data_IF_576808111180
#
_entry.id   IF_576808111180
#
_cell.length_a   1.000
_cell.length_b   1.000
_cell.length_c   1.000
_cell.angle_alpha   90.00
_cell.angle_beta   90.00
_cell.angle_gamma   90.00
#
_symmetry.space_group_name_H-M   'P 1'
#
loop_
_entity.id
_entity.type
_entity.pdbx_description
1 polymer ?
#
# COMPACT_ATOMS: atom_id res chain seq x y z
N UNK A 1 -27.55 -30.36 27.96
CA UNK A 1 -27.54 -28.34 27.95
C UNK A 1 -27.36 -27.93 29.16
N UNK A 2 -25.89 -28.56 29.73
CA UNK A 2 -25.12 -27.13 31.00
C UNK A 2 -23.91 -27.16 31.03
N UNK A 3 -22.67 -28.03 29.93
CA UNK A 3 -21.57 -27.62 29.96
C UNK A 3 -21.31 -26.21 29.87
N UNK A 4 -21.74 -25.39 29.05
CA UNK A 4 -21.76 -23.66 28.69
C UNK A 4 -21.58 -23.06 30.30
N UNK A 5 -22.90 -22.95 30.31
CA UNK A 5 -23.53 -22.27 31.59
C UNK A 5 -22.18 -22.28 32.76
N UNK A 6 -21.91 -23.19 33.24
CA UNK A 6 -20.89 -23.80 34.37
C UNK A 6 -19.50 -22.75 33.69
N UNK A 7 -18.99 -23.04 32.47
CA UNK A 7 -17.68 -22.09 32.09
C UNK A 7 -17.59 -20.71 32.12
N UNK A 8 -18.95 -19.76 32.04
CA UNK A 8 -19.08 -18.09 32.00
C UNK A 8 -19.05 -18.46 33.93
N UNK A 9 -19.87 -18.90 34.40
CA UNK A 9 -20.13 -18.56 35.69
C UNK A 9 -18.54 -18.77 36.43
N UNK A 10 -17.58 -19.88 36.26
CA UNK A 10 -16.57 -19.87 36.62
C UNK A 10 -15.74 -18.61 36.04
N UNK A 11 -15.80 -18.55 35.28
CA UNK A 11 -14.79 -16.94 34.51
C UNK A 11 -14.84 -16.18 35.22
N UNK A 12 -16.21 -15.73 35.10
CA UNK A 12 -16.83 -14.19 35.77
C UNK A 12 -16.74 -14.83 37.42
N UNK A 13 -16.77 -15.43 37.83
CA UNK A 13 -15.93 -15.56 39.00
C UNK A 13 -14.53 -15.46 39.37
N UNK A 14 -14.04 -16.44 38.69
CA UNK A 14 -12.49 -16.38 38.71
C UNK A 14 -11.55 -14.94 38.56
N UNK A 15 -12.51 -14.00 37.27
CA UNK A 15 -12.31 -12.74 37.62
C UNK A 15 -12.39 -11.86 38.47
N UNK A 16 -13.43 -11.97 39.30
CA UNK A 16 -14.21 -11.11 40.83
C UNK A 16 -12.97 -11.15 41.59
N UNK A 17 -12.71 -12.42 41.66
CA UNK A 17 -11.90 -12.70 43.31
C UNK A 17 -10.26 -12.99 42.92
N UNK A 18 -9.81 -12.84 42.09
CA UNK A 18 -8.11 -12.25 41.82
C UNK A 18 -7.12 -14.16 42.13
N UNK A 19 -8.61 -15.31 41.83
CA UNK A 19 -7.93 -16.76 42.18
C UNK A 19 -7.97 -17.59 41.69
N UNK A 20 -7.30 -18.40 41.40
CA UNK A 20 -7.47 -19.99 40.72
C UNK A 20 -8.78 -20.83 41.80
N UNK A 21 -9.87 -20.98 41.59
CA UNK A 21 -10.75 -21.58 42.22
C UNK A 21 -10.30 -22.84 42.44
N UNK A 22 -9.80 -24.30 43.05
CA UNK A 22 -9.23 -25.48 42.69
C UNK A 22 -10.34 -26.02 43.77
N UNK A 23 -10.65 -27.20 43.01
CA UNK A 23 -11.36 -28.68 43.02
C UNK A 23 -13.07 -28.21 43.40
N UNK A 24 -13.80 -29.27 43.18
CA UNK A 24 -14.70 -30.11 43.77
C UNK A 24 -16.14 -30.30 42.61
N UNK A 25 -16.15 -30.78 41.87
CA UNK A 25 -17.26 -31.23 40.83
C UNK A 25 -17.96 -32.91 41.39
N UNK A 26 -18.63 -32.69 42.17
CA UNK A 26 -19.50 -33.77 42.91
C UNK A 26 -21.05 -33.26 42.91
N UNK A 27 -22.09 -34.04 42.61
CA UNK A 27 -23.24 -34.19 41.93
C UNK A 27 -24.75 -33.61 42.46
N UNK A 28 -25.62 -32.83 41.77
CA UNK A 28 -26.63 -32.74 42.29
C UNK A 28 -27.69 -32.55 43.69
N UNK A 29 -27.72 -31.12 44.25
CA UNK A 29 -28.65 -30.71 45.06
C UNK A 29 -28.22 -29.72 45.51
N UNK A 30 -27.99 -28.16 44.98
CA UNK A 30 -28.09 -26.88 45.17
C UNK A 30 -27.33 -25.70 44.05
N UNK A 31 -28.08 -25.60 42.69
CA UNK A 31 -27.82 -25.10 41.49
C UNK A 31 -28.61 -23.82 42.05
N UNK A 32 -29.74 -23.96 42.53
CA UNK A 32 -30.74 -22.33 42.71
C UNK A 32 -30.00 -21.65 43.96
N UNK A 33 -29.75 -22.78 45.25
CA UNK A 33 -28.69 -21.99 45.91
C UNK A 33 -27.34 -21.35 45.92
N UNK A 34 -26.40 -21.92 44.51
CA UNK A 34 -25.45 -21.43 43.80
C UNK A 34 -25.96 -20.56 43.20
N UNK A 35 -26.54 -20.13 42.75
CA UNK A 35 -27.40 -18.90 41.59
C UNK A 35 -27.65 -17.87 42.84
N UNK A 36 -28.39 -17.95 43.79
CA UNK A 36 -28.97 -17.11 44.46
C UNK A 36 -27.24 -16.81 45.38
N UNK A 37 -26.73 -17.51 45.88
CA UNK A 37 -25.43 -16.86 46.40
C UNK A 37 -24.34 -16.71 45.39
N UNK A 38 -24.62 -16.98 43.87
CA UNK A 38 -23.43 -16.08 43.16
C UNK A 38 -24.47 -14.62 42.75
N UNK A 39 -25.59 -14.51 43.04
CA UNK A 39 -26.38 -13.26 42.53
C UNK A 39 -26.18 -12.17 43.64
N UNK A 40 -26.34 -12.81 45.17
CA UNK A 40 -25.81 -11.86 45.80
C UNK A 40 -24.18 -11.59 46.13
N UNK A 41 -23.81 -12.71 45.54
CA UNK A 41 -22.13 -11.84 45.07
C UNK A 41 -21.64 -11.04 44.40
N UNK A 42 -22.66 -10.98 43.31
CA UNK A 42 -22.86 -9.67 42.02
C UNK A 42 -22.95 -8.72 42.79
N UNK A 43 -24.37 -8.53 43.32
CA UNK A 43 -24.76 -7.29 43.96
C UNK A 43 -23.59 -6.88 45.13
N UNK A 44 -23.04 -7.81 45.72
CA UNK A 44 -21.61 -7.39 46.78
C UNK A 44 -20.59 -6.55 45.55
N UNK A 45 -20.24 -7.11 44.84
CA UNK A 45 -18.91 -6.69 43.80
C UNK A 45 -19.39 -5.70 42.90
N UNK A 46 -20.59 -5.20 42.40
CA UNK A 46 -21.22 -3.81 42.21
C UNK A 46 -20.17 -2.76 42.38
N UNK A 47 -19.87 -2.57 44.05
CA UNK A 47 -19.28 -1.28 44.40
C UNK A 47 -17.69 -1.08 44.12
N UNK A 48 -17.26 -2.35 43.82
CA UNK A 48 -15.68 -3.03 43.61
C UNK A 48 -15.34 -2.77 42.28
N UNK A 49 -16.45 -3.31 41.44
CA UNK A 49 -16.80 -2.75 39.54
C UNK A 49 -16.91 -1.33 39.68
N UNK A 50 -17.75 -0.58 40.74
CA UNK A 50 -17.28 0.90 40.16
C UNK A 50 -16.06 1.49 40.64
N UNK A 51 -15.79 1.21 41.60
CA UNK A 51 -14.05 1.19 42.09
C UNK A 51 -13.30 0.97 40.95
N UNK A 52 -13.35 0.18 39.95
CA UNK A 52 -12.44 -0.55 39.22
C UNK A 52 -12.79 0.38 37.56
N UNK A 53 -13.53 1.24 37.41
CA UNK A 53 -14.09 2.01 36.45
C UNK A 53 -12.93 3.26 35.89
N UNK A 54 -11.60 3.17 36.95
CA UNK A 54 -10.23 3.71 36.00
C UNK A 54 -9.57 2.22 35.48
N UNK A 55 -9.50 1.61 35.45
CA UNK A 55 -8.10 0.31 34.98
C UNK A 55 -8.80 0.19 33.04
N UNK A 56 -8.05 0.86 31.97
CA UNK A 56 -8.08 0.38 31.26
C UNK A 56 -8.77 -1.24 30.65
N UNK A 57 -8.46 -2.00 31.29
CA UNK A 57 -8.81 -3.33 31.21
C UNK A 57 -10.32 -3.67 31.54
N UNK A 58 -11.00 -2.94 32.55
CA UNK A 58 -12.34 -2.86 32.63
C UNK A 58 -12.93 -2.92 31.37
N UNK A 59 -12.34 -1.25 30.93
CA UNK A 59 -13.18 -0.94 29.84
C UNK A 59 -13.11 -1.49 28.74
N UNK A 60 -11.96 -2.56 28.32
CA UNK A 60 -11.75 -3.64 26.94
C UNK A 60 -13.02 -5.01 27.61
N UNK A 61 -13.10 -4.78 28.44
CA UNK A 61 -13.84 -6.27 28.86
C UNK A 61 -15.25 -5.92 28.94
N UNK A 62 -15.95 -4.24 29.42
CA UNK A 62 -16.98 -3.99 28.86
C UNK A 62 -17.31 -3.89 27.38
N UNK A 63 -16.42 -3.06 26.55
CA UNK A 63 -16.32 -2.92 25.25
C UNK A 63 -16.99 -4.40 24.08
N UNK A 64 -16.37 -5.83 24.75
CA UNK A 64 -16.45 -6.38 24.35
C UNK A 64 -18.07 -7.55 25.16
N UNK A 65 -18.20 -6.91 25.48
CA UNK A 65 -19.70 -7.68 26.78
C UNK A 65 -20.55 -6.54 25.74
N UNK A 66 -20.59 -5.37 26.02
CA UNK A 66 -21.41 -4.26 25.56
C UNK A 66 -21.87 -3.68 23.97
N UNK A 67 -20.61 -3.98 23.51
CA UNK A 67 -20.97 -2.97 22.22
C UNK A 67 -21.45 -4.37 21.13
N UNK A 68 -20.76 -5.20 20.96
CA UNK A 68 -20.68 -6.10 19.95
C UNK A 68 -19.54 -6.15 18.98
N UNK A 69 -18.33 -6.51 19.53
CA UNK A 69 -17.09 -6.26 18.49
C UNK A 69 -17.25 -7.47 17.89
N UNK A 70 -16.31 -7.49 17.00
CA UNK A 70 -15.82 -8.37 15.92
C UNK A 70 -16.14 -9.49 16.45
N UNK A 71 -17.08 -10.63 16.11
CA UNK A 71 -16.87 -11.99 17.15
C UNK A 71 -16.12 -12.96 16.56
N UNK A 72 -15.34 -12.04 15.48
CA UNK A 72 -14.23 -13.29 14.92
C UNK A 72 -12.74 -13.03 15.34
N UNK A 73 -12.83 -11.77 16.24
CA UNK A 73 -11.22 -11.41 17.18
C UNK A 73 -11.01 -12.78 18.00
N UNK A 74 -10.38 -13.34 17.88
CA UNK A 74 -9.88 -14.24 18.90
C UNK A 74 -9.06 -13.36 20.12
N UNK A 75 -9.84 -12.56 20.67
CA UNK A 75 -9.23 -11.49 21.74
C UNK A 75 -8.53 -11.95 22.59
N UNK A 76 -8.74 -13.32 23.05
CA UNK A 76 -7.71 -13.74 24.06
C UNK A 76 -6.61 -14.44 23.65
N UNK A 77 -6.24 -14.95 22.38
CA UNK A 77 -5.35 -15.08 21.43
C UNK A 77 -4.50 -13.97 21.31
N UNK A 78 -5.14 -13.19 20.51
CA UNK A 78 -4.61 -12.24 19.82
C UNK A 78 -3.71 -11.27 21.68
N UNK A 79 -4.55 -10.82 22.46
CA UNK A 79 -3.92 -10.31 23.52
C UNK A 79 -2.72 -10.61 24.24
N UNK A 80 -2.77 -11.64 24.21
CA UNK A 80 -1.66 -13.02 24.74
C UNK A 80 -0.41 -12.98 23.98
N UNK A 81 -0.61 -13.29 22.26
CA UNK A 81 0.57 -12.90 21.82
C UNK A 81 1.12 -11.69 21.26
N UNK A 82 0.16 -10.52 21.84
CA UNK A 82 0.66 -9.44 21.67
C UNK A 82 1.83 -9.40 23.18
N UNK A 83 0.95 -9.41 24.05
CA UNK A 83 2.13 -9.67 25.34
C UNK A 83 3.31 -10.26 25.39
N UNK A 84 3.48 -11.33 24.99
CA UNK A 84 4.36 -12.54 24.73
C UNK A 84 5.49 -11.81 23.35
N UNK A 85 4.81 -10.64 22.50
CA UNK A 85 5.55 -9.69 22.24
C UNK A 85 6.22 -8.91 22.20
N UNK A 86 5.97 -8.41 23.87
CA UNK A 86 6.28 -7.30 24.23
C UNK A 86 5.70 -6.43 24.15
N UNK A 87 4.73 -6.08 23.61
CA UNK A 87 3.73 -4.50 23.59
C UNK A 87 3.29 -4.47 24.70
N UNK A 88 3.20 -3.18 24.78
CA UNK A 88 2.48 -2.37 26.16
C UNK A 88 1.33 -2.41 26.40
N UNK A 89 0.73 -2.29 27.07
CA UNK A 89 -1.34 -2.33 26.89
C UNK A 89 -1.93 -1.58 26.09
N UNK A 90 -0.93 0.05 26.24
CA UNK A 90 -1.94 0.99 25.42
C UNK A 90 -1.66 0.51 23.61
N UNK A 91 -0.16 -0.11 23.15
CA UNK A 91 -0.10 -0.41 22.21
C UNK A 91 -0.93 -1.47 21.45
N UNK A 92 -1.32 -2.86 22.66
CA UNK A 92 -2.50 -3.67 22.77
C UNK A 92 -3.60 -3.17 22.36
N UNK A 93 -4.08 -2.21 22.75
CA UNK A 93 -5.23 -1.60 22.84
C UNK A 93 -5.61 -0.71 21.26
N UNK A 94 -4.48 -0.03 20.92
CA UNK A 94 -4.26 0.37 19.63
C UNK A 94 -4.52 -0.93 18.53
N UNK A 95 -3.86 -1.73 18.75
CA UNK A 95 -4.15 -2.79 17.70
C UNK A 95 -5.26 -3.52 17.81
N UNK A 96 -6.03 -3.91 19.06
CA UNK A 96 -6.80 -4.19 18.67
C UNK A 96 -8.38 -3.31 18.37
N UNK A 97 -8.46 -2.03 18.14
CA UNK A 97 -8.58 -0.85 17.66
C UNK A 97 -8.91 -1.03 16.10
N UNK A 98 -7.83 -1.22 15.73
CA UNK A 98 -7.28 -1.11 14.09
C UNK A 98 -8.21 -2.42 13.58
N UNK A 99 -7.92 -3.98 14.47
CA UNK A 99 -8.41 -4.92 14.21
C UNK A 99 -9.98 -5.24 13.90
N UNK A 100 -10.42 -4.42 15.05
CA UNK A 100 -12.14 -4.42 15.02
C UNK A 100 -12.44 -3.45 13.65
N UNK A 101 -11.29 -2.77 13.17
CA UNK A 101 -11.81 -1.65 11.78
C UNK A 101 -11.50 -2.77 10.42
N UNK A 102 -11.17 -3.80 10.49
CA UNK A 102 -10.99 -4.69 9.32
C UNK A 102 -12.26 -5.61 9.24
N UNK A 103 -12.82 -5.48 7.77
CA UNK A 103 -14.27 -6.58 7.29
C UNK A 103 -14.02 -8.10 7.93
N UNK A 104 -14.98 -7.99 8.75
CA UNK A 104 -15.16 -9.62 9.08
C UNK A 104 -14.59 -10.86 8.19
N UNK A 105 -14.81 -11.05 6.86
CA UNK A 105 -14.40 -11.88 6.45
C UNK A 105 -12.57 -11.48 5.60
N UNK A 106 -12.25 -10.53 5.62
CA UNK A 106 -10.68 -10.72 6.25
C UNK A 106 -10.60 -11.56 7.09
N UNK A 107 -10.92 -11.23 8.74
CA UNK A 107 -10.40 -12.08 9.87
C UNK A 107 -10.69 -13.47 10.00
N UNK A 108 -12.13 -14.30 9.66
CA UNK A 108 -12.47 -15.30 9.06
C UNK A 108 -11.45 -16.01 8.22
N UNK A 109 -11.38 -15.33 7.07
CA UNK A 109 -9.75 -16.03 6.82
C UNK A 109 -8.74 -15.96 7.22
N UNK A 110 -8.10 -15.75 8.41
CA UNK A 110 -7.11 -15.49 8.81
C UNK A 110 -6.98 -16.67 10.15
N UNK A 111 -5.89 -17.50 10.44
CA UNK A 111 -5.97 -17.98 11.72
C UNK A 111 -5.91 -16.87 13.10
N UNK A 112 -6.21 -17.80 14.34
CA UNK A 112 -5.82 -16.77 15.57
C UNK A 112 -3.99 -16.54 15.44
N UNK A 113 -3.39 -17.20 15.12
CA UNK A 113 -1.94 -16.45 15.50
C UNK A 113 -1.64 -15.92 13.77
N UNK A 114 -2.18 -15.83 13.15
CA UNK A 114 -1.90 -14.32 11.37
C UNK A 114 -3.15 -13.12 12.11
N UNK A 115 -4.45 -13.51 12.86
CA UNK A 115 -4.69 -12.04 13.72
C UNK A 115 -3.82 -11.69 14.44
N UNK A 116 -2.86 -12.60 15.30
CA UNK A 116 -2.29 -12.10 16.20
C UNK A 116 -1.48 -11.00 15.46
N UNK A 117 -0.57 -11.37 14.34
CA UNK A 117 0.16 -10.99 13.51
C UNK A 117 -0.03 -9.53 12.90
N UNK A 118 -1.09 -9.60 11.77
CA UNK A 118 -1.57 -8.76 11.91
C UNK A 118 -2.07 -7.48 12.55
N UNK A 119 -2.31 -8.05 13.80
CA UNK A 119 -2.37 -6.81 15.09
C UNK A 119 -1.30 -6.32 15.41
N UNK A 120 -0.48 -6.85 15.48
CA UNK A 120 0.75 -6.31 15.75
C UNK A 120 1.50 -5.96 14.74
N UNK A 121 1.15 -6.11 13.21
CA UNK A 121 1.72 -5.44 12.49
C UNK A 121 1.16 -3.81 12.27
N UNK A 122 -0.36 -3.86 12.58
CA UNK A 122 -1.48 -2.57 12.39
C UNK A 122 -0.92 -1.49 13.69
N UNK A 123 -0.14 -2.21 15.01
CA UNK A 123 0.03 -1.21 16.05
C UNK A 123 1.53 -0.83 15.81
N UNK A 124 2.70 -1.34 14.63
CA UNK A 124 3.64 -0.97 14.84
C UNK A 124 3.77 -0.14 13.26
N UNK A 125 3.04 -0.29 12.50
CA UNK A 125 2.42 0.88 11.32
C UNK A 125 2.85 2.25 11.50
N UNK A 126 3.76 2.70 10.68
CA UNK A 126 3.92 4.24 10.61
C UNK A 126 2.56 4.82 10.25
N UNK A 127 1.65 4.22 9.44
CA UNK A 127 0.35 4.56 9.57
C UNK A 127 -0.90 3.80 9.20
N UNK A 128 -0.81 3.07 10.71
CA UNK A 128 -1.74 1.91 10.27
C UNK A 128 -3.27 2.39 10.34
N UNK A 129 -3.62 3.74 9.92
CA UNK A 129 -4.88 4.01 9.59
C UNK A 129 -4.60 3.88 7.97
N UNK A 130 -4.07 4.41 6.99
CA UNK A 130 -3.44 3.76 6.22
C UNK A 130 -3.59 2.42 5.93
N UNK A 131 -3.09 1.59 6.85
CA UNK A 131 -2.95 0.32 6.49
C UNK A 131 -3.85 -0.37 7.11
N UNK A 132 -5.28 0.16 8.15
CA UNK A 132 -6.71 -0.63 7.87
C UNK A 132 -7.18 -0.45 6.86
N UNK A 133 -7.24 0.95 5.96
CA UNK A 133 -7.80 0.96 5.05
C UNK A 133 -7.27 0.35 3.73
N UNK A 134 -6.62 0.10 3.75
CA UNK A 134 -5.44 -0.40 2.42
C UNK A 134 -6.16 -2.57 2.35
N UNK A 135 -5.70 -2.89 3.84
CA UNK A 135 -6.08 -3.71 4.22
C UNK A 135 -7.81 -4.74 4.00
N UNK A 136 -7.98 -3.24 4.67
CA UNK A 136 -10.04 -3.67 4.36
C UNK A 136 -10.42 -3.30 2.76
N UNK A 137 -9.77 -2.66 2.15
CA UNK A 137 -10.14 -2.48 0.38
C UNK A 137 -9.71 -3.37 -0.27
N UNK A 138 -8.75 -4.75 0.49
CA UNK A 138 -8.70 -5.84 -0.03
C UNK A 138 -9.66 -6.40 -0.43
N UNK A 139 -9.67 -7.10 -1.74
CA UNK A 139 -11.19 -7.65 -2.42
C UNK A 139 -11.19 -9.02 -2.35
N UNK A 140 -10.03 -9.69 -2.31
CA UNK A 140 -9.93 -11.19 -1.90
C UNK A 140 -9.16 -11.47 -0.14
N UNK A 141 -10.21 -11.72 0.50
CA UNK A 141 -10.09 -12.16 1.99
C UNK A 141 -8.58 -12.80 1.96
N UNK A 142 -7.77 -14.00 1.26
CA UNK A 142 -6.92 -14.37 0.99
C UNK A 142 -5.63 -13.15 0.38
N UNK A 143 -5.63 -12.38 -0.09
CA UNK A 143 -4.75 -11.76 -0.19
C UNK A 143 -3.83 -10.95 0.76
N UNK A 144 -5.08 -11.11 1.95
CA UNK A 144 -4.56 -10.64 3.28
C UNK A 144 -3.44 -11.60 3.67
N UNK A 145 -3.49 -12.86 3.80
CA UNK A 145 -2.60 -13.41 4.51
C UNK A 145 -0.80 -13.30 3.57
N UNK A 146 -1.35 -12.54 2.30
CA UNK A 146 -0.30 -12.65 1.32
C UNK A 146 0.40 -10.98 1.92
N UNK A 147 -0.09 -10.30 2.45
CA UNK A 147 -0.24 -8.90 3.12
C UNK A 147 1.21 -9.29 4.11
N UNK A 148 0.26 -10.36 4.97
CA UNK A 148 1.03 -10.66 5.99
C UNK A 148 2.49 -10.90 6.14
N UNK A 149 2.07 -12.01 5.13
CA UNK A 149 3.57 -12.69 4.32
C UNK A 149 4.82 -11.77 3.88
N UNK A 150 4.22 -10.59 3.33
CA UNK A 150 5.44 -9.51 3.37
C UNK A 150 6.53 -8.93 4.60
N UNK A 151 7.14 -8.09 4.42
CA UNK A 151 7.88 -7.75 5.78
C UNK A 151 6.82 -6.17 5.63
N UNK A 152 6.99 -5.48 7.00
CA UNK A 152 6.78 -4.37 7.28
C UNK A 152 6.52 -3.04 6.42
N UNK A 153 8.01 -2.91 5.66
CA UNK A 153 8.66 -2.08 5.31
C UNK A 153 7.70 -2.05 4.38
N UNK A 154 7.41 -3.34 3.51
CA UNK A 154 6.46 -3.06 2.08
C UNK A 154 5.33 -3.30 2.56
N UNK A 155 4.66 -3.97 3.84
CA UNK A 155 3.27 -3.38 3.74
C UNK A 155 2.87 -1.58 4.06
N UNK A 156 3.64 -1.10 4.69
CA UNK A 156 3.56 0.40 4.95
C UNK A 156 3.88 1.02 3.55
N UNK A 157 4.51 0.42 2.36
CA UNK A 157 4.84 1.17 1.10
C UNK A 157 3.79 0.79 0.25
N UNK A 158 2.65 -0.48 0.35
CA UNK A 158 1.52 -0.74 -0.25
C UNK A 158 0.31 -0.13 0.33
N UNK A 159 0.41 0.41 2.09
CA UNK A 159 -0.48 1.25 2.19
C UNK A 159 -0.51 2.92 1.56
N UNK A 160 0.81 3.01 1.58
CA UNK A 160 1.38 4.79 1.36
C UNK A 160 0.71 4.86 -0.07
N UNK A 161 1.19 4.31 -0.85
CA UNK A 161 0.88 3.94 -2.48
C UNK A 161 -0.53 4.15 -2.35
N UNK A 162 -1.57 2.94 -1.60
CA UNK A 162 -2.96 2.86 -1.66
C UNK A 162 -4.00 4.20 -1.67
N UNK A 163 -3.35 5.25 -0.59
CA UNK A 163 -3.76 5.96 0.31
C UNK A 163 -3.49 7.10 -0.95
N UNK A 164 -2.48 6.96 -1.53
CA UNK A 164 -1.81 8.60 -2.29
C UNK A 164 -2.27 7.94 -3.73
N UNK A 165 -3.41 7.42 -4.10
CA UNK A 165 -4.03 6.99 -5.32
C UNK A 165 -4.61 8.27 -5.72
N UNK A 166 -5.60 8.90 -4.90
CA UNK A 166 -6.33 9.75 -5.07
C UNK A 166 -5.68 11.28 -4.87
N UNK A 167 -4.41 11.70 -4.70
CA UNK A 167 -3.79 13.42 -4.54
C UNK A 167 -3.47 13.39 -5.91
N UNK A 168 -4.37 14.20 -6.19
CA UNK A 168 -3.97 15.08 -7.42
C UNK A 168 -2.84 15.86 -6.80
N UNK A 169 -1.89 15.75 -8.14
CA UNK A 169 -0.54 16.20 -7.58
C UNK A 169 0.17 17.70 -7.59
N UNK A 170 -1.29 18.51 -7.19
CA UNK A 170 -1.11 20.17 -6.77
C UNK A 170 -0.99 20.35 -5.64
N UNK A 171 -0.21 19.59 -4.93
CA UNK A 171 0.24 19.91 -3.47
C UNK A 171 1.66 19.47 -3.35
N UNK A 172 2.55 20.04 -3.69
CA UNK A 172 3.88 20.19 -3.56
C UNK A 172 4.13 20.00 -2.07
N UNK A 173 4.78 18.88 -1.42
CA UNK A 173 4.45 18.45 -0.30
C UNK A 173 5.47 17.42 -0.05
N UNK A 174 6.35 17.21 -1.12
CA UNK A 174 7.81 16.13 -0.53
C UNK A 174 7.03 14.53 -0.56
N UNK A 175 6.36 14.63 -0.98
CA UNK A 175 5.68 13.34 -1.34
C UNK A 175 6.49 12.04 -2.27
N UNK A 176 7.53 11.41 -1.92
CA UNK A 176 8.04 10.65 -3.12
C UNK A 176 7.47 9.85 -4.14
N UNK A 177 6.39 9.74 -3.62
CA UNK A 177 5.12 8.56 -4.84
C UNK A 177 4.01 9.56 -5.30
N UNK A 178 4.08 9.60 -6.27
CA UNK A 178 3.18 10.07 -7.30
C UNK A 178 2.60 9.70 -8.37
N UNK A 179 2.54 8.78 -8.66
CA UNK A 179 1.83 8.17 -9.84
C UNK A 179 1.20 6.49 -9.88
N UNK A 180 0.21 6.66 -9.41
CA UNK A 180 -0.93 5.85 -9.34
C UNK A 180 -1.86 6.15 -10.11
N UNK A 181 -2.12 4.64 -10.98
CA UNK A 181 -3.34 4.83 -11.95
C UNK A 181 -4.00 2.83 -11.47
N UNK A 182 -4.70 2.81 -10.46
CA UNK A 182 -4.92 1.62 -9.75
C UNK A 182 -6.28 1.48 -9.06
N UNK A 183 -7.23 0.64 -9.25
CA UNK A 183 -8.63 0.54 -8.83
C UNK A 183 -8.99 0.03 -7.38
N UNK A 184 -7.98 -0.84 -7.11
CA UNK A 184 -8.08 -1.86 -6.08
C UNK A 184 -7.20 -2.42 -5.62
N UNK A 185 -7.24 -2.19 -3.84
CA UNK A 185 -5.84 -2.50 -3.04
C UNK A 185 -5.79 -4.24 -3.56
N UNK A 186 -6.02 -4.94 -3.98
CA UNK A 186 -5.59 -6.21 -4.21
C UNK A 186 -4.62 -5.99 -5.61
N UNK A 187 -5.13 -5.08 -6.61
CA UNK A 187 -3.71 -4.80 -7.38
C UNK A 187 -2.56 -4.37 -7.10
N UNK A 188 -2.38 -4.01 -5.81
CA UNK A 188 -1.22 -3.21 -5.36
C UNK A 188 -0.65 -4.45 -4.45
N UNK A 189 -1.43 -5.85 -3.95
CA UNK A 189 -0.99 -7.13 -3.07
C UNK A 189 -0.52 -7.91 -4.42
N UNK A 190 -1.41 -7.84 -5.94
CA UNK A 190 -0.27 -9.03 -6.80
C UNK A 190 0.79 -8.32 -7.14
N UNK A 191 1.21 -6.74 -6.97
CA UNK A 191 2.24 -6.20 -7.36
C UNK A 191 3.69 -7.04 -6.64
N UNK A 192 3.21 -7.34 -5.17
CA UNK A 192 4.65 -7.66 -4.42
C UNK A 192 5.01 -8.99 -4.52
N UNK A 193 4.51 -10.06 -5.68
CA UNK A 193 4.27 -11.29 -6.24
C UNK A 193 5.59 -10.92 -6.96
N UNK A 194 5.46 -9.92 -7.64
CA UNK A 194 5.76 -9.88 -9.36
C UNK A 194 7.24 -9.31 -9.32
N UNK A 195 7.57 -8.08 -8.03
CA UNK A 195 8.39 -7.18 -7.65
C UNK A 195 9.10 -6.79 -6.88
N UNK A 196 10.22 -6.34 -6.27
CA UNK A 196 10.35 -5.43 -4.53
C UNK A 196 9.39 -4.01 -4.70
N UNK A 197 8.51 -3.74 -3.92
CA UNK A 197 7.47 -2.21 -4.34
C UNK A 197 8.42 -1.14 -3.74
N UNK A 198 9.78 -1.33 -2.77
CA UNK A 198 10.75 -0.43 -1.91
C UNK A 198 10.55 0.51 -3.00
N UNK A 199 11.39 -0.01 -4.34
CA UNK A 199 11.98 1.27 -5.68
C UNK A 199 10.91 1.65 -6.29
N UNK A 200 9.52 0.70 -6.46
CA UNK A 200 8.60 1.03 -7.51
C UNK A 200 7.85 2.52 -7.06
N UNK A 201 7.83 3.58 -8.35
CA UNK A 201 7.46 4.83 -8.60
C UNK A 201 6.67 5.70 -9.56
N UNK A 202 5.83 4.52 -10.63
CA UNK A 202 5.27 4.66 -11.20
C UNK A 202 4.41 3.13 -11.42
N UNK A 203 3.13 3.39 -11.04
CA UNK A 203 2.26 2.06 -11.31
C UNK A 203 0.77 2.71 -12.16
N UNK A 204 0.78 1.71 -13.00
CA UNK A 204 -0.21 2.30 -14.42
C UNK A 204 -1.33 0.76 -14.25
N UNK A 205 -2.08 1.17 -14.55
CA UNK A 205 -3.30 -0.06 -14.98
C UNK A 205 -3.88 -0.07 -16.33
N UNK A 206 -4.08 -1.29 -17.09
CA UNK A 206 -4.72 -0.92 -18.42
C UNK A 206 -5.35 -2.34 -18.60
N UNK A 207 -6.82 -2.04 -19.00
CA UNK A 207 -7.62 -3.35 -19.51
C UNK A 207 -7.39 -4.61 -18.36
N UNK A 208 -7.11 -4.14 -17.16
CA UNK A 208 -7.31 -5.10 -15.99
C UNK A 208 -5.86 -5.35 -15.36
N UNK A 209 -4.75 -5.23 -16.41
CA UNK A 209 -3.70 -5.04 -15.92
C UNK A 209 -2.65 -4.72 -15.56
N UNK A 210 -1.91 -4.82 -14.12
CA UNK A 210 -0.98 -3.79 -13.24
C UNK A 210 0.34 -3.56 -13.79
N UNK A 211 1.03 -2.41 -14.19
CA UNK A 211 1.57 -2.76 -14.79
C UNK A 211 3.22 -1.16 -14.16
N UNK A 212 4.08 -1.59 -14.08
CA UNK A 212 5.29 -0.46 -13.27
C UNK A 212 6.31 -0.62 -14.52
N UNK A 213 6.51 1.13 -14.25
CA UNK A 213 7.56 1.86 -14.88
C UNK A 213 8.71 1.26 -14.83
N UNK A 214 9.08 0.44 -14.29
CA UNK A 214 10.63 0.47 -13.11
C UNK A 214 10.79 -0.81 -13.83
N UNK A 215 9.99 -1.62 -14.04
CA UNK A 215 10.23 -3.00 -14.40
C UNK A 215 11.05 -2.75 -15.80
N UNK A 216 11.98 -2.80 -16.31
CA UNK A 216 12.62 -2.79 -17.59
C UNK A 216 14.16 -3.14 -17.84
N UNK A 217 14.45 -3.30 -19.23
CA UNK A 217 15.59 -3.56 -19.58
C UNK A 217 16.36 -2.63 -20.43
N UNK A 218 17.38 -2.54 -21.26
CA UNK A 218 18.05 -1.91 -21.91
C UNK A 218 16.86 -2.04 -23.45
N UNK A 219 16.02 -2.94 -23.40
CA UNK A 219 15.17 -3.06 -24.48
C UNK A 219 13.27 -2.47 -24.10
N UNK A 220 13.18 -1.69 -23.06
CA UNK A 220 11.80 -1.03 -22.56
C UNK A 220 11.69 -0.62 -20.91
N UNK A 221 10.73 0.06 -20.53
CA UNK A 221 11.00 0.59 -19.44
C UNK A 221 11.45 1.81 -18.99
N UNK A 222 11.80 1.80 -17.71
CA UNK A 222 12.82 3.03 -17.22
C UNK A 222 14.54 2.85 -17.55
N UNK A 223 14.93 1.81 -17.57
CA UNK A 223 16.46 1.57 -18.19
C UNK A 223 16.71 2.29 -19.06
N UNK A 224 15.71 1.76 -20.18
CA UNK A 224 15.62 1.93 -21.97
C UNK A 224 15.19 3.30 -22.20
N UNK A 225 14.38 3.94 -21.24
CA UNK A 225 14.42 5.65 -21.25
C UNK A 225 15.43 6.44 -21.07
N UNK A 226 16.07 5.95 -19.80
CA UNK A 226 16.97 6.55 -19.26
C UNK A 226 18.44 6.38 -20.26
N UNK A 227 18.52 5.50 -20.58
CA UNK A 227 19.76 4.62 -21.61
C UNK A 227 19.58 5.59 -22.73
N UNK A 228 18.38 5.73 -23.22
CA UNK A 228 18.33 6.20 -24.69
C UNK A 228 18.25 7.73 -24.73
N UNK A 229 17.08 7.68 -24.09
CA UNK A 229 16.70 9.43 -23.75
C UNK A 229 17.07 10.57 -22.85
N UNK A 230 18.08 9.49 -21.90
CA UNK A 230 18.32 10.76 -21.24
C UNK A 230 19.65 10.75 -21.24
N UNK A 231 20.75 9.70 -20.81
CA UNK A 231 22.11 9.32 -20.54
C UNK A 231 22.68 9.04 -22.06
N UNK A 232 22.02 8.66 -23.43
CA UNK A 232 22.64 9.25 -24.69
C UNK A 232 23.36 7.91 -25.00
N UNK A 233 23.24 7.08 -23.98
CA UNK A 233 24.02 5.51 -23.73
C UNK A 233 23.63 4.46 -24.54
N UNK A 234 22.70 4.64 -24.96
CA UNK A 234 22.10 3.27 -25.70
C UNK A 234 21.41 4.06 -27.56
N UNK A 235 21.72 2.95 -28.08
CA UNK A 235 21.16 2.61 -29.53
C UNK A 235 21.55 3.68 -30.17
N UNK A 236 21.80 5.06 -29.93
CA UNK A 236 22.09 6.70 -30.54
C UNK A 236 22.46 6.43 -32.19
N UNK A 237 23.07 5.56 -32.49
CA UNK A 237 23.84 5.53 -33.78
C UNK A 237 23.49 3.87 -34.79
N UNK A 238 22.30 3.20 -33.79
CA UNK A 238 21.98 1.79 -34.56
C UNK A 238 20.18 1.49 -34.53
N UNK A 239 20.15 2.34 -34.03
CA UNK A 239 18.07 2.86 -33.56
C UNK A 239 17.61 3.64 -34.63
N UNK A 240 18.52 4.54 -35.25
CA UNK A 240 18.36 6.05 -36.18
C UNK A 240 18.13 6.87 -34.63
N UNK A 241 18.08 8.22 -35.59
CA UNK A 241 18.17 9.52 -34.46
C UNK A 241 17.01 9.88 -33.28
N UNK A 242 17.71 9.77 -32.23
CA UNK A 242 16.81 10.27 -30.95
C UNK A 242 16.59 11.35 -30.11
N UNK A 243 15.32 11.58 -30.21
CA UNK A 243 14.85 12.75 -29.27
C UNK A 243 15.43 12.94 -27.66
N UNK A 244 16.06 13.95 -26.98
CA UNK A 244 16.64 13.97 -25.83
C UNK A 244 15.93 14.64 -24.68
N UNK A 245 15.65 14.03 -23.66
CA UNK A 245 14.92 15.19 -22.54
C UNK A 245 15.84 15.86 -21.91
N UNK A 246 15.73 17.43 -21.87
CA UNK A 246 16.30 18.63 -21.38
C UNK A 246 16.67 17.82 -20.01
N UNK A 247 17.62 17.06 -19.01
CA UNK A 247 18.31 17.02 -18.03
C UNK A 247 19.33 17.40 -17.52
N UNK A 248 19.96 18.61 -18.37
CA UNK A 248 21.31 19.19 -18.55
C UNK A 248 22.18 18.16 -18.02
N UNK A 249 21.91 17.06 -18.71
CA UNK A 249 23.13 16.06 -18.95
C UNK A 249 24.06 16.44 -20.27
N UNK A 250 25.37 15.82 -20.30
CA UNK A 250 26.52 15.61 -21.09
C UNK A 250 25.77 14.48 -21.93
N UNK A 251 25.95 14.91 -23.32
CA UNK A 251 25.72 13.69 -24.28
C UNK A 251 26.69 13.99 -25.74
N UNK A 252 26.96 13.05 -25.86
CA UNK A 252 28.02 13.10 -27.16
C UNK A 252 28.63 14.57 -27.38
N UNK A 253 29.70 14.90 -25.90
CA UNK A 253 30.12 16.18 -26.00
C UNK A 253 29.51 17.40 -25.70
N UNK A 254 27.49 17.14 -26.19
CA UNK A 254 26.83 18.45 -25.99
C UNK A 254 26.25 18.43 -24.79
N UNK A 255 26.18 19.53 -24.24
CA UNK A 255 25.63 20.28 -22.83
C UNK A 255 24.32 20.16 -23.44
N UNK A 256 23.05 19.12 -22.69
CA UNK A 256 21.98 19.31 -23.12
C UNK A 256 21.20 20.61 -21.87
N UNK A 257 20.05 21.56 -22.71
CA UNK A 257 19.26 22.10 -21.63
C UNK A 257 18.98 21.30 -20.32
N UNK A 258 18.78 22.02 -19.36
CA UNK A 258 18.65 21.44 -17.78
C UNK A 258 17.19 22.12 -17.07
N UNK A 259 16.22 22.05 -18.01
CA UNK A 259 15.02 22.41 -17.80
C UNK A 259 13.93 20.99 -16.97
N UNK A 260 14.09 19.97 -16.99
CA UNK A 260 13.72 18.97 -16.21
C UNK A 260 14.33 18.10 -15.41
N UNK A 261 13.83 17.19 -14.14
CA UNK A 261 14.57 16.19 -13.54
C UNK A 261 13.84 15.32 -14.17
N UNK A 262 14.77 14.00 -14.00
CA UNK A 262 13.86 12.49 -14.20
C UNK A 262 12.92 12.57 -13.13
N UNK A 263 12.78 12.67 -12.46
CA UNK A 263 11.32 13.02 -11.77
C UNK A 263 10.44 13.57 -12.48
N UNK A 264 10.36 14.84 -13.15
CA UNK A 264 9.76 15.24 -14.37
C UNK A 264 9.59 14.23 -15.19
N UNK A 265 10.07 13.47 -15.72
CA UNK A 265 10.06 12.58 -16.51
C UNK A 265 8.85 11.52 -16.08
N UNK A 266 9.42 11.04 -15.11
CA UNK A 266 8.28 9.92 -14.68
C UNK A 266 7.06 10.86 -14.75
N UNK A 267 6.80 11.71 -13.95
CA UNK A 267 5.57 12.78 -13.95
C UNK A 267 4.96 12.31 -15.19
N UNK A 268 5.81 13.18 -16.04
CA UNK A 268 4.82 13.41 -17.78
C UNK A 268 4.38 11.98 -18.33
N UNK A 269 5.52 10.81 -18.09
CA UNK A 269 4.88 9.58 -18.45
C UNK A 269 3.36 9.10 -18.10
N UNK A 270 3.87 9.47 -16.60
CA UNK A 270 2.10 9.01 -16.04
C UNK A 270 1.21 9.85 -16.77
N UNK A 271 1.01 11.20 -16.61
CA UNK A 271 0.14 11.90 -16.97
C UNK A 271 0.23 12.07 -18.76
N UNK A 272 0.70 11.85 -19.51
CA UNK A 272 1.08 11.13 -20.94
C UNK A 272 0.15 10.11 -21.13
N UNK A 273 0.09 8.89 -20.27
CA UNK A 273 -0.51 7.82 -20.23
C UNK A 273 -1.98 7.94 -19.61
N UNK A 274 -2.51 8.76 -18.95
CA UNK A 274 -3.52 9.34 -17.97
C UNK A 274 -4.73 10.06 -18.87
N UNK A 275 -3.51 11.19 -19.37
CA UNK A 275 -4.45 12.54 -19.68
C UNK A 275 -3.66 12.66 -21.53
N UNK A 276 -3.10 12.02 -22.22
CA UNK A 276 -3.25 11.98 -23.70
C UNK A 276 -3.68 11.42 -24.57
N UNK A 277 -3.54 12.32 -25.52
CA UNK A 277 -4.26 11.46 -26.99
C UNK A 277 -3.70 10.26 -27.35
N UNK A 278 -4.61 9.46 -27.20
CA UNK A 278 -4.48 8.05 -27.82
C UNK A 278 -4.77 7.48 -28.91
N UNK A 279 -3.73 6.77 -29.41
CA UNK A 279 -3.64 6.16 -30.50
C UNK A 279 -3.05 4.90 -30.95
N UNK A 280 -3.63 4.06 -31.61
CA UNK A 280 -3.62 2.28 -31.58
C UNK A 280 -3.03 2.33 -32.93
N UNK A 281 -1.41 1.71 -32.76
CA UNK A 281 -1.18 1.20 -33.86
C UNK A 281 -0.52 -0.08 -33.37
N UNK A 282 -1.02 -1.06 -34.41
CA UNK A 282 -0.27 -2.65 -34.26
C UNK A 282 -1.02 -3.11 -33.24
N UNK A 283 0.74 -4.15 -32.08
CA UNK A 283 0.31 -4.42 -31.13
C UNK A 283 1.02 -2.74 -30.18
N UNK A 284 1.15 -1.74 -30.45
CA UNK A 284 1.25 -0.60 -29.60
C UNK A 284 0.13 0.60 -29.41
N UNK A 285 0.31 1.00 -28.28
CA UNK A 285 -0.34 1.97 -28.21
C UNK A 285 0.50 3.37 -28.05
N UNK A 286 -0.10 4.82 -28.63
CA UNK A 286 0.72 5.32 -28.33
C UNK A 286 0.22 6.74 -27.87
N UNK A 287 1.03 7.54 -26.51
CA UNK A 287 0.20 8.27 -25.87
C UNK A 287 0.73 9.73 -26.16
N UNK A 288 0.09 10.69 -26.78
CA UNK A 288 0.53 11.89 -27.36
C UNK A 288 0.41 13.11 -25.69
N UNK A 289 1.22 13.89 -25.61
CA UNK A 289 0.83 14.84 -24.35
C UNK A 289 1.85 16.36 -24.13
N UNK A 290 0.68 17.03 -24.19
CA UNK A 290 1.67 18.43 -24.42
C UNK A 290 1.73 18.96 -22.51
N UNK A 291 2.74 18.92 -22.46
CA UNK A 291 3.43 19.09 -21.29
C UNK A 291 3.16 20.65 -20.94
N UNK A 292 3.60 21.47 -21.92
CA UNK A 292 4.00 23.04 -21.67
C UNK A 292 2.23 23.49 -21.68
N UNK A 293 1.15 22.42 -22.43
CA UNK A 293 -0.20 22.91 -22.32
C UNK A 293 -0.73 22.48 -21.23
N UNK A 294 -0.67 21.70 -20.51
CA UNK A 294 -0.75 20.85 -19.55
C UNK A 294 -0.43 21.24 -18.36
N UNK A 295 0.34 22.41 -17.38
CA UNK A 295 0.57 22.52 -16.35
C UNK A 295 2.03 22.75 -15.90
N UNK A 296 2.91 22.08 -16.60
CA UNK A 296 4.22 21.92 -16.97
C UNK A 296 4.37 22.94 -18.07
N UNK A 297 4.70 24.54 -17.70
CA UNK A 297 5.51 25.29 -19.25
C UNK A 297 6.53 25.42 -18.79
N UNK A 298 7.44 24.81 -17.91
CA UNK A 298 8.79 25.28 -17.72
C UNK A 298 9.60 24.08 -18.45
N UNK A 299 9.14 22.82 -18.58
CA UNK A 299 10.05 21.42 -19.11
C UNK A 299 11.23 21.97 -20.02
N UNK A 300 10.44 22.86 -21.21
CA UNK A 300 11.06 23.31 -22.37
C UNK A 300 10.57 22.14 -23.68
N UNK A 301 9.70 20.96 -23.13
CA UNK A 301 8.45 19.82 -23.83
C UNK A 301 7.04 20.33 -24.42
N UNK A 302 7.47 20.97 -25.57
CA UNK A 302 5.82 21.11 -25.90
C UNK A 302 5.16 19.93 -26.35
N UNK A 303 5.72 18.78 -26.63
CA UNK A 303 5.01 17.13 -27.58
C UNK A 303 6.32 16.32 -27.22
N UNK A 304 5.44 15.23 -26.35
CA UNK A 304 5.98 14.10 -26.13
C UNK A 304 4.95 12.97 -26.33
N UNK A 305 5.91 11.88 -26.54
CA UNK A 305 5.11 10.05 -26.85
C UNK A 305 5.62 9.31 -25.93
N UNK A 306 4.43 8.66 -25.31
CA UNK A 306 4.82 7.30 -24.25
C UNK A 306 4.10 5.96 -25.41
N UNK A 307 5.12 5.23 -25.42
CA UNK A 307 4.68 3.87 -26.24
C UNK A 307 4.51 2.54 -25.57
N UNK A 308 3.57 2.06 -25.50
CA UNK A 308 2.89 1.09 -24.52
C UNK A 308 2.79 -0.23 -25.25
N UNK A 309 3.21 -0.93 -25.04
CA UNK A 309 3.25 -2.44 -25.40
C UNK A 309 1.78 -3.12 -25.12
N UNK A 310 1.00 -3.98 -26.17
CA UNK A 310 -0.14 -4.49 -26.38
C UNK A 310 -0.17 -5.07 -24.59
N UNK A 311 0.79 -5.61 -23.89
CA UNK A 311 0.38 -6.46 -22.85
C UNK A 311 0.39 -5.17 -21.83
N UNK A 312 0.49 -3.62 -22.24
CA UNK A 312 0.48 -2.60 -21.50
C UNK A 312 2.22 -1.83 -19.96
N UNK A 313 2.71 -3.20 -21.05
CA UNK A 313 4.17 -2.33 -20.31
C UNK A 313 4.97 -0.98 -21.19
N UNK A 314 5.60 0.03 -20.08
CA UNK A 314 5.70 1.35 -21.29
C UNK A 314 6.99 0.33 -21.78
N UNK A 315 7.08 0.56 -23.29
CA UNK A 315 8.25 0.64 -24.39
C UNK A 315 9.38 1.47 -23.76
N UNK A 316 8.60 2.67 -24.17
CA UNK A 316 9.80 3.97 -24.18
C UNK A 316 9.08 4.70 -24.12
N UNK A 317 9.36 6.73 -23.68
CA UNK A 317 9.02 7.89 -23.55
C UNK A 317 9.78 8.73 -24.09
N UNK A 318 9.63 9.77 -24.73
CA UNK A 318 10.75 10.49 -25.26
C UNK A 318 9.91 11.70 -26.07
N UNK A 319 10.50 13.08 -25.56
CA UNK A 319 9.96 14.06 -26.18
C UNK A 319 9.98 13.84 -28.00
N UNK A 320 8.91 14.70 -28.47
CA UNK A 320 8.92 15.06 -29.94
C UNK A 320 9.19 16.04 -30.32
N UNK A 321 9.14 17.02 -29.72
CA UNK A 321 9.41 19.01 -29.88
C UNK A 321 9.33 19.83 -28.88
N UNK A 322 9.82 20.80 -28.66
CA UNK A 322 9.96 22.13 -27.66
C UNK A 322 11.35 22.40 -27.93
N UNK A 323 11.07 23.95 -27.37
CA UNK A 323 12.60 24.93 -27.26
C UNK A 323 13.60 24.30 -26.74
N UNK A 324 13.89 23.26 -26.05
CA UNK A 324 15.00 22.61 -24.79
C UNK A 324 15.03 21.41 -25.29
N UNK A 325 14.38 20.43 -26.37
CA UNK A 325 14.39 19.27 -26.77
C UNK A 325 15.00 19.59 -28.35
N UNK A 326 16.49 18.28 -27.68
CA UNK A 326 17.04 18.30 -29.13
C UNK A 326 17.26 16.84 -29.30
N UNK A 327 17.75 16.94 -31.14
CA UNK A 327 17.73 15.07 -31.44
C UNK A 327 19.15 15.26 -31.86
N UNK A 328 19.63 13.99 -31.48
CA UNK A 328 20.83 13.42 -32.21
C UNK A 328 20.39 12.25 -33.69
N UNK A 329 21.22 12.97 -34.93
CA UNK A 329 20.65 12.08 -36.32
C UNK A 329 21.97 11.31 -36.91
N UNK A 330 22.07 10.67 -36.52
CA UNK A 330 23.67 9.63 -37.08
C UNK A 330 23.79 9.59 -37.78
N UNK A 331 23.06 9.66 -39.21
CA UNK A 331 23.38 10.35 -40.39
C UNK A 331 23.90 11.53 -40.65
N UNK A 332 23.66 12.80 -39.90
CA UNK A 332 24.69 13.84 -40.15
C UNK A 332 26.04 13.61 -40.27
N UNK A 333 26.65 14.38 -40.64
CA UNK A 333 28.01 14.59 -40.62
C UNK A 333 28.82 13.60 -41.11
N UNK A 334 28.77 13.62 -42.74
CA UNK A 334 29.06 12.32 -43.34
C UNK A 334 28.94 10.93 -42.43
N UNK A 335 28.19 10.87 -41.23
CA UNK A 335 27.63 9.49 -40.60
C UNK A 335 28.54 9.31 -39.19
N UNK A 336 29.12 11.17 -39.26
CA UNK A 336 29.91 10.94 -38.00
C UNK A 336 28.55 11.25 -36.46
N UNK A 337 27.34 12.17 -37.35
CA UNK A 337 26.14 11.85 -36.22
C UNK A 337 26.03 13.35 -36.11
N UNK A 338 24.88 14.43 -35.55
CA UNK A 338 24.86 16.07 -35.36
C UNK A 338 23.49 16.10 -34.51
N UNK A 339 23.75 16.83 -34.00
CA UNK A 339 22.53 17.70 -33.18
C UNK A 339 21.35 18.61 -34.44
N UNK A 340 20.45 18.27 -33.91
CA UNK A 340 19.26 19.30 -34.54
C UNK A 340 17.98 19.35 -33.57
N UNK A 341 18.30 21.42 -33.45
CA UNK A 341 16.45 21.45 -32.99
C UNK A 341 15.23 20.90 -33.03
N UNK A 342 14.47 20.46 -32.05
CA UNK A 342 13.09 20.09 -32.80
C UNK A 342 11.98 20.72 -32.03
N UNK A 343 11.42 21.98 -33.34
CA UNK A 343 10.89 23.02 -32.95
C UNK A 343 9.22 22.46 -34.07
#
# INVERSE_FOLDING_TARGET
>A
MGWYEGYATHFVASMAYGGTITRGVSESTGLSNRLDTARAGLDDVTPTLRAGQGSQTAQISQRVVSDGGNPQIDTPTVMRGLQERGFSPGKQDIALTRLDEIPNSHLEALSSSDQTALAARLANSADGDATVRFVSDITDPNDVQQVLNENLATTNRLSELYDNRNLDTGQSGNLQYRHLDIDEASDLVRITQQTDIADVQLITKRDGEVRWLENGNLDYGWEHISARHIDGNYGMDTEGGTSMFPTGQQVNGESLPGTMSREDIKDLTFESIKNGDVTMQGQRTKYYYQPTQSGYPNTGVDEMRVHVRSDGSVLTTYPLSGDDVQRWVPELNDGQGGWVDTT
#
